data_IF_985395279649
#
_entry.id   IF_985395279649
#
_cell.length_a   1.000
_cell.length_b   1.000
_cell.length_c   1.000
_cell.angle_alpha   90.00
_cell.angle_beta   90.00
_cell.angle_gamma   90.00
#
_symmetry.space_group_name_H-M   'P 1'
#
loop_
_entity.id
_entity.type
_entity.pdbx_description
1 polymer ?
#
# COMPACT_ATOMS: atom_id res chain seq x y z
N UNK A 1 11.03 -20.32 -7.56
CA UNK A 1 12.04 -19.21 -6.76
C UNK A 1 11.12 -18.65 -5.46
N UNK A 2 11.46 -19.14 -4.10
CA UNK A 2 10.82 -18.66 -3.13
C UNK A 2 10.62 -17.27 -3.29
N UNK A 3 9.72 -16.87 -3.09
CA UNK A 3 9.38 -15.49 -2.62
C UNK A 3 9.84 -15.23 -1.25
N UNK A 4 10.82 -14.62 -1.43
CA UNK A 4 11.42 -14.23 0.44
C UNK A 4 10.84 -13.12 0.91
N UNK A 5 9.99 -13.91 1.99
CA UNK A 5 9.14 -12.89 2.73
C UNK A 5 10.40 -11.82 3.86
N UNK A 6 10.00 -10.80 3.38
CA UNK A 6 10.12 -9.39 4.66
C UNK A 6 9.90 -9.88 6.10
N UNK A 7 10.79 -9.77 7.50
CA UNK A 7 9.69 -10.09 8.66
C UNK A 7 10.41 -9.28 9.78
N UNK A 8 10.18 -9.18 10.96
CA UNK A 8 9.81 -8.80 12.09
C UNK A 8 10.92 -9.81 12.90
N UNK A 9 12.17 -9.77 13.38
CA UNK A 9 12.89 -10.24 14.42
C UNK A 9 11.57 -10.67 15.82
N UNK A 10 11.25 -9.51 15.94
CA UNK A 10 10.28 -9.54 17.27
C UNK A 10 8.60 -9.93 17.15
N UNK A 11 8.18 -10.00 16.09
CA UNK A 11 6.48 -10.68 15.94
C UNK A 11 6.68 -11.79 14.87
N UNK A 12 5.68 -12.21 14.68
CA UNK A 12 5.56 -13.64 13.88
C UNK A 12 5.09 -12.31 12.29
N UNK A 13 4.59 -11.17 12.22
CA UNK A 13 4.50 -10.88 11.43
C UNK A 13 5.37 -10.93 9.84
N UNK A 14 4.90 -11.30 8.70
CA UNK A 14 5.76 -11.72 7.55
C UNK A 14 5.57 -10.85 6.41
N UNK A 15 5.89 -10.20 5.55
CA UNK A 15 5.24 -9.35 4.02
C UNK A 15 5.99 -9.97 3.54
N UNK A 16 5.51 -9.27 1.50
CA UNK A 16 6.15 -9.30 0.33
C UNK A 16 6.03 -7.84 -0.23
N UNK A 17 7.00 -7.25 -0.79
CA UNK A 17 7.01 -6.45 -1.88
C UNK A 17 7.94 -4.98 -0.84
N UNK A 18 9.00 -4.16 -1.57
CA UNK A 18 8.95 -3.72 -1.16
C UNK A 18 8.64 -2.07 0.01
N UNK A 19 7.36 -1.75 -0.74
CA UNK A 19 6.21 -0.58 -0.11
C UNK A 19 5.84 -1.25 1.05
N UNK A 20 5.78 -2.44 1.69
CA UNK A 20 5.32 -2.08 2.72
C UNK A 20 5.65 -1.74 4.20
N UNK A 21 4.78 -1.39 4.65
CA UNK A 21 5.88 -0.47 6.28
C UNK A 21 5.54 -1.34 7.40
N UNK A 22 6.37 -1.84 8.63
CA UNK A 22 6.19 -2.12 9.61
C UNK A 22 6.16 -1.38 11.00
N UNK A 23 5.60 -1.27 11.78
CA UNK A 23 5.86 -0.72 13.12
C UNK A 23 6.53 -1.48 13.80
N UNK A 24 7.68 -0.74 14.49
CA UNK A 24 8.71 -1.61 15.61
C UNK A 24 8.15 -1.61 16.85
N UNK A 25 7.07 -0.62 17.26
CA UNK A 25 6.38 -0.54 18.38
C UNK A 25 4.97 -1.30 18.33
N UNK A 26 4.22 -1.57 17.97
CA UNK A 26 2.82 -2.04 17.68
C UNK A 26 2.98 -3.64 16.92
N UNK A 27 3.84 -3.64 16.15
CA UNK A 27 3.77 -4.84 15.46
C UNK A 27 2.88 -4.64 13.97
N UNK A 28 1.76 -3.60 13.63
CA UNK A 28 0.92 -3.56 13.07
C UNK A 28 1.83 -3.30 11.23
N UNK A 29 1.47 -3.78 10.37
CA UNK A 29 1.98 -3.42 9.20
C UNK A 29 1.45 -2.99 7.81
N UNK A 30 1.78 -1.88 7.48
CA UNK A 30 1.02 -0.94 6.35
C UNK A 30 1.22 -0.95 4.62
N UNK A 31 0.12 -1.23 4.23
CA UNK A 31 0.85 -1.48 2.39
C UNK A 31 1.34 -0.51 1.94
N UNK A 32 1.87 0.95 2.19
CA UNK A 32 2.65 1.89 2.32
C UNK A 32 3.38 2.98 3.46
N UNK A 33 4.41 3.71 3.19
CA UNK A 33 4.89 4.96 4.41
C UNK A 33 3.66 5.38 4.44
N UNK A 34 2.86 6.22 3.72
CA UNK A 34 1.80 7.11 3.87
C UNK A 34 0.88 6.56 5.01
N UNK A 35 0.40 5.14 4.80
CA UNK A 35 -0.52 4.48 5.83
C UNK A 35 0.30 4.71 7.14
N UNK A 36 1.46 4.15 7.24
CA UNK A 36 1.85 4.15 8.51
C UNK A 36 2.31 5.02 9.00
N UNK A 37 2.51 6.55 8.08
CA UNK A 37 2.70 7.54 8.75
C UNK A 37 1.68 8.25 9.46
N UNK A 38 0.71 8.31 8.54
CA UNK A 38 -0.66 8.11 9.32
C UNK A 38 -1.26 7.51 10.60
N UNK A 39 -1.01 6.53 10.94
CA UNK A 39 -1.11 5.33 12.25
C UNK A 39 -0.11 5.95 13.35
N UNK A 40 0.59 6.86 12.58
CA UNK A 40 2.27 7.54 13.79
C UNK A 40 1.35 9.06 14.07
N UNK A 41 1.41 9.56 15.49
CA UNK A 41 0.63 10.81 15.83
C UNK A 41 1.64 11.20 16.88
N UNK A 42 1.37 12.79 16.93
CA UNK A 42 2.40 13.26 18.22
C UNK A 42 3.49 13.66 17.05
N UNK A 43 4.41 14.16 17.91
CA UNK A 43 5.71 15.00 17.21
C UNK A 43 6.89 14.18 17.16
N UNK A 44 7.70 14.54 16.80
CA UNK A 44 9.53 13.98 16.27
C UNK A 44 10.11 14.59 17.67
N UNK A 45 10.28 15.58 17.26
CA UNK A 45 11.07 16.60 17.81
C UNK A 45 10.64 16.56 19.29
N UNK A 46 9.78 16.36 19.86
CA UNK A 46 9.25 16.44 21.13
C UNK A 46 9.01 14.95 21.73
N UNK A 47 9.70 14.03 21.26
CA UNK A 47 9.25 12.89 21.85
C UNK A 47 8.20 12.15 22.20
N UNK A 48 7.52 12.82 21.53
CA UNK A 48 5.44 12.45 22.02
C UNK A 48 5.30 11.43 21.06
N UNK A 49 5.96 11.35 19.82
CA UNK A 49 5.58 10.14 18.72
C UNK A 49 4.65 8.76 19.44
N UNK A 50 3.28 8.60 19.43
CA UNK A 50 2.68 7.22 19.51
C UNK A 50 1.89 6.79 18.67
N UNK A 51 1.56 5.27 18.77
CA UNK A 51 0.85 4.47 17.86
C UNK A 51 -0.85 5.07 18.01
N UNK A 52 -1.34 4.94 16.54
CA UNK A 52 -2.97 5.23 16.93
C UNK A 52 -3.18 3.88 16.17
N UNK A 53 -5.18 3.51 16.33
CA UNK A 53 -5.61 2.44 16.14
C UNK A 53 -5.28 2.92 14.76
N UNK A 54 -4.86 1.90 13.68
CA UNK A 54 -5.74 2.21 12.18
C UNK A 54 -6.99 2.94 11.62
N UNK A 55 -7.52 1.66 12.25
CA UNK A 55 -9.21 2.31 12.28
C UNK A 55 -9.67 3.36 12.59
N UNK A 56 -8.67 3.93 13.62
CA UNK A 56 -9.53 5.24 14.04
C UNK A 56 -9.08 6.43 12.76
N UNK A 57 -8.01 6.32 12.31
CA UNK A 57 -7.65 7.23 11.09
C UNK A 57 -7.84 6.76 10.00
N UNK A 58 -8.80 6.27 9.34
CA UNK A 58 -9.34 6.12 8.53
C UNK A 58 -9.07 4.93 7.61
N UNK A 59 -7.83 4.04 7.83
CA UNK A 59 -6.94 3.36 7.64
C UNK A 59 -8.41 1.37 7.60
N UNK A 60 -8.31 0.58 6.96
CA UNK A 60 -9.11 -0.26 6.45
C UNK A 60 -8.22 -1.69 6.49
N UNK A 61 -8.99 -2.89 6.49
CA UNK A 61 -7.94 -3.89 6.27
C UNK A 61 -7.68 -3.73 4.36
N UNK A 62 -6.07 -4.02 4.30
CA UNK A 62 -6.04 -3.65 2.88
C UNK A 62 -6.57 -5.28 2.00
N UNK A 63 -6.73 -6.58 2.81
CA UNK A 63 -6.93 -7.43 1.84
C UNK A 63 -6.16 -8.70 1.52
N UNK A 64 -4.52 -8.05 2.14
CA UNK A 64 -3.23 -9.23 1.48
C UNK A 64 -3.76 -10.18 2.13
N UNK A 65 -3.16 -11.38 1.81
CA UNK A 65 -2.89 -12.78 2.46
C UNK A 65 -1.95 -12.49 3.40
N UNK A 66 -1.55 -11.46 3.96
CA UNK A 66 -1.09 -11.25 5.46
C UNK A 66 -1.72 -10.30 6.42
N UNK A 67 -1.83 -9.65 7.65
CA UNK A 67 -2.32 -8.65 8.18
C UNK A 67 -1.42 -7.29 7.65
N UNK A 68 -2.18 -6.80 7.00
CA UNK A 68 -2.30 -5.04 6.51
C UNK A 68 -2.79 -4.27 6.43
N UNK A 69 -2.54 -2.46 7.06
CA UNK A 69 -3.42 -1.96 7.10
C UNK A 69 -3.12 -0.65 5.74
N UNK A 70 -4.21 -0.46 5.05
CA UNK A 70 -4.19 0.35 3.75
C UNK A 70 -5.03 1.50 3.95
N UNK A 71 -5.15 2.37 2.71
CA UNK A 71 -5.76 3.28 2.60
C UNK A 71 -7.11 3.25 1.97
N UNK A 72 -8.69 3.39 2.45
CA UNK A 72 -9.56 2.62 1.19
C UNK A 72 -9.37 3.17 -0.07
N UNK A 73 -9.55 1.90 -0.63
CA UNK A 73 -9.26 2.05 -2.20
C UNK A 73 -7.78 2.00 -2.53
N UNK A 74 -6.63 1.60 -1.49
CA UNK A 74 -5.64 1.06 -1.86
C UNK A 74 -5.61 -0.42 -2.81
N UNK A 75 -6.73 -0.64 -3.15
CA UNK A 75 -6.53 -2.03 -3.74
C UNK A 75 -6.37 -2.25 -5.11
N UNK A 76 -4.95 -1.89 -5.49
CA UNK A 76 -4.19 -2.00 -6.77
C UNK A 76 -4.22 -3.20 -7.13
N UNK A 77 -5.54 -3.34 -8.05
CA UNK A 77 -5.07 -4.16 -8.97
C UNK A 77 -4.29 -3.00 -10.47
N UNK A 78 -3.13 -3.24 -10.90
CA UNK A 78 -2.57 -2.48 -11.92
C UNK A 78 -3.11 -1.73 -13.24
N UNK A 79 -3.93 -2.85 -13.08
CA UNK A 79 -4.73 -3.40 -14.84
C UNK A 79 -5.97 -2.46 -15.48
N UNK A 80 -6.42 -1.94 -14.36
CA UNK A 80 -7.62 -1.49 -14.63
C UNK A 80 -8.20 -0.28 -14.48
N UNK A 81 -7.19 0.66 -13.96
CA UNK A 81 -7.34 2.35 -14.00
C UNK A 81 -7.25 3.32 -15.64
N UNK A 82 -6.64 2.16 -16.54
CA UNK A 82 -5.80 2.96 -17.77
C UNK A 82 -6.65 2.58 -19.18
N UNK A 83 -8.07 2.24 -18.89
CA UNK A 83 -8.42 1.26 -19.99
C UNK A 83 -9.67 2.58 -19.89
N UNK A 84 -9.68 3.77 -20.20
CA UNK A 84 -10.29 4.68 -20.81
C UNK A 84 -10.67 4.58 -22.24
N UNK A 85 -12.14 4.28 -22.67
CA UNK A 85 -12.56 3.91 -23.36
C UNK A 85 -12.42 5.01 -24.73
N UNK A 86 -11.42 5.11 -25.64
CA UNK A 86 -11.33 6.02 -26.74
C UNK A 86 -11.28 4.73 -28.05
N UNK A 87 -12.46 4.49 -28.59
CA UNK A 87 -12.41 3.92 -29.76
C UNK A 87 -12.94 5.09 -30.66
N UNK A 88 -11.72 6.05 -30.67
CA UNK A 88 -11.14 6.45 -32.10
C UNK A 88 -11.05 5.77 -33.81
N UNK A 89 -11.51 5.30 -34.39
CA UNK A 89 -11.46 4.65 -35.58
C UNK A 89 -10.89 5.67 -36.44
N UNK A 90 -9.18 5.04 -36.74
CA UNK A 90 -8.60 5.83 -37.92
C UNK A 90 -8.49 5.32 -38.95
N UNK A 91 -8.96 6.62 -39.71
CA UNK A 91 -9.41 6.22 -41.11
C UNK A 91 -8.06 5.72 -42.06
N UNK A 92 -7.97 5.03 -42.57
CA UNK A 92 -6.40 4.61 -43.41
C UNK A 92 -6.31 5.83 -44.14
N UNK A 93 -4.87 6.61 -44.45
CA UNK A 93 -4.90 7.17 -45.21
C UNK A 93 -3.59 6.73 -46.63
N UNK A 94 -4.20 6.62 -47.76
CA UNK A 94 -2.97 5.55 -48.50
C UNK A 94 -2.43 6.40 -49.09
N UNK A 95 -0.75 6.24 -48.75
CA UNK A 95 0.42 6.44 -49.16
C UNK A 95 1.47 5.33 -49.41
N UNK A 96 1.14 3.85 -50.38
CA UNK A 96 2.38 3.42 -51.15
C UNK A 96 1.27 2.54 -52.03
N UNK A 97 1.87 3.67 -53.32
CA UNK A 97 1.27 3.50 -54.36
C UNK A 97 2.81 3.52 -55.49
#
# INVERSE_FOLDING_TARGET
MTNTTIGCARCTNRWGGLNTAHCGACHQTFTTTSAFDKHRDGNHAQGTRHCVDPSTVGLVNAGRAYPCWGWPNDGRNPHSADISDETTPQALSPQDA
#
